data_IF_325430311397
#
_entry.id   IF_325430311397
#
_cell.length_a   1.000
_cell.length_b   1.000
_cell.length_c   1.000
_cell.angle_alpha   90.00
_cell.angle_beta   90.00
_cell.angle_gamma   90.00
#
_symmetry.space_group_name_H-M   'P 1'
#
loop_
_entity.id
_entity.type
_entity.pdbx_description
1 polymer ?
#
# COMPACT_ATOMS: atom_id res chain seq x y z
N UNK A 1 -30.94 -3.63 -21.45
CA UNK A 1 -30.85 -3.15 -20.32
C UNK A 1 -29.68 -3.36 -19.82
N UNK A 2 -28.85 -2.22 -19.04
CA UNK A 2 -27.58 -2.24 -18.45
C UNK A 2 -27.60 -3.07 -16.83
N UNK A 3 -27.01 -4.47 -17.27
CA UNK A 3 -26.89 -4.64 -15.76
C UNK A 3 -26.45 -3.89 -14.61
N UNK A 4 -26.61 -3.48 -13.78
CA UNK A 4 -26.11 -2.71 -12.59
C UNK A 4 -25.12 -4.01 -11.63
N UNK A 5 -24.62 -4.41 -12.26
CA UNK A 5 -23.23 -5.80 -11.30
C UNK A 5 -22.06 -4.35 -11.40
N UNK A 6 -21.80 -4.45 -9.77
CA UNK A 6 -20.60 -3.58 -9.42
C UNK A 6 -19.95 -3.58 -10.32
N UNK A 7 -18.85 -4.60 -10.87
CA UNK A 7 -18.28 -4.41 -11.49
C UNK A 7 -18.38 -3.65 -12.97
N UNK A 8 -19.48 -3.37 -13.73
CA UNK A 8 -19.99 -2.93 -14.89
C UNK A 8 -20.02 -1.31 -14.43
N UNK A 9 -20.37 -0.73 -13.13
CA UNK A 9 -19.89 0.52 -12.33
C UNK A 9 -18.74 0.63 -12.09
N UNK A 10 -17.98 -0.02 -11.87
CA UNK A 10 -16.37 0.30 -11.87
C UNK A 10 -15.69 0.74 -12.53
N UNK A 11 -15.95 -0.45 -14.16
CA UNK A 11 -15.43 -0.11 -15.34
C UNK A 11 -16.16 0.84 -15.86
N UNK A 12 -17.08 1.32 -15.73
CA UNK A 12 -17.57 2.88 -16.20
C UNK A 12 -17.19 4.19 -15.19
N UNK A 13 -16.51 3.75 -14.38
CA UNK A 13 -15.55 5.10 -13.57
C UNK A 13 -14.34 4.85 -13.63
N UNK A 14 -13.45 3.64 -14.12
CA UNK A 14 -12.37 3.98 -14.33
C UNK A 14 -12.55 4.50 -16.37
N UNK A 15 -13.07 4.10 -16.73
CA UNK A 15 -13.19 4.92 -17.98
C UNK A 15 -13.62 6.20 -17.93
N UNK A 16 -14.19 6.74 -17.37
CA UNK A 16 -14.55 8.10 -17.01
C UNK A 16 -13.62 8.88 -16.62
N UNK A 17 -12.80 8.29 -15.71
CA UNK A 17 -11.79 8.27 -14.84
C UNK A 17 -10.45 8.54 -16.16
N UNK A 18 -10.09 7.56 -17.15
CA UNK A 18 -9.22 7.67 -17.90
C UNK A 18 -9.36 8.75 -19.04
N UNK A 19 -10.57 9.05 -19.17
CA UNK A 19 -11.58 9.88 -20.33
C UNK A 19 -11.03 11.25 -19.90
N UNK A 20 -10.86 11.90 -18.56
CA UNK A 20 -10.10 12.40 -18.30
C UNK A 20 -8.76 12.41 -17.51
N UNK A 21 -7.85 13.99 -17.41
CA UNK A 21 -6.65 14.11 -16.75
C UNK A 21 -6.48 14.01 -15.50
N UNK A 22 -7.87 13.68 -14.87
CA UNK A 22 -8.12 13.28 -13.73
C UNK A 22 -7.61 11.86 -12.94
N UNK A 23 -7.30 10.88 -14.33
CA UNK A 23 -6.51 10.02 -13.35
C UNK A 23 -4.92 9.82 -13.35
N UNK A 24 -4.18 10.58 -14.09
CA UNK A 24 -3.12 11.40 -13.90
C UNK A 24 -2.60 11.99 -12.56
N UNK A 25 -3.66 13.16 -12.45
CA UNK A 25 -3.69 13.79 -11.09
C UNK A 25 -3.74 13.25 -9.93
N UNK A 26 -4.35 12.03 -9.92
CA UNK A 26 -4.72 11.44 -8.67
C UNK A 26 -3.53 10.51 -8.76
N UNK A 27 -3.08 9.87 -9.77
CA UNK A 27 -1.84 9.16 -9.80
C UNK A 27 -0.51 10.03 -8.63
N UNK A 28 -0.51 11.29 -9.62
CA UNK A 28 0.75 12.27 -9.05
C UNK A 28 0.47 12.63 -7.69
N UNK A 29 -0.56 12.72 -7.16
CA UNK A 29 -1.22 13.17 -5.53
C UNK A 29 -0.63 12.21 -4.76
N UNK A 30 -1.46 10.69 -5.18
CA UNK A 30 -1.03 9.67 -4.25
C UNK A 30 0.59 9.34 -3.83
N UNK A 31 1.02 9.26 -5.59
CA UNK A 31 2.74 8.73 -5.60
C UNK A 31 3.44 9.44 -4.86
N UNK A 32 2.69 11.12 -4.68
CA UNK A 32 3.74 12.38 -3.72
C UNK A 32 3.39 11.79 -2.60
N UNK A 33 1.97 11.76 -2.14
CA UNK A 33 1.99 11.11 -0.79
C UNK A 33 2.99 9.88 -0.29
N UNK A 34 2.14 8.88 -0.92
CA UNK A 34 3.26 7.76 -0.53
C UNK A 34 4.81 7.82 -0.07
N UNK A 35 5.16 8.98 -1.30
CA UNK A 35 7.08 8.93 -0.94
C UNK A 35 7.08 10.23 0.04
N UNK A 36 6.43 11.28 0.28
CA UNK A 36 6.31 12.22 1.61
C UNK A 36 6.15 11.42 3.10
N UNK A 37 4.99 10.56 2.79
CA UNK A 37 5.17 9.42 4.45
C UNK A 37 6.28 8.06 4.14
N UNK A 38 7.01 8.64 3.17
CA UNK A 38 8.45 7.54 3.57
C UNK A 38 8.11 6.36 3.13
N UNK A 39 6.78 5.97 2.45
CA UNK A 39 6.48 4.62 2.10
C UNK A 39 7.33 3.90 0.93
N UNK A 40 7.90 4.43 0.27
CA UNK A 40 8.57 4.42 -0.75
C UNK A 40 10.28 3.51 -0.17
N UNK A 41 10.82 4.37 0.67
CA UNK A 41 11.83 4.04 1.36
C UNK A 41 11.42 2.76 2.38
N UNK A 42 10.50 2.85 2.82
CA UNK A 42 10.08 1.19 3.75
C UNK A 42 9.77 0.48 2.82
N UNK A 43 9.06 0.12 1.94
CA UNK A 43 9.06 -1.07 0.82
C UNK A 43 10.59 -1.14 0.70
N UNK A 44 11.42 -0.38 -0.01
CA UNK A 44 12.94 -0.72 -0.31
C UNK A 44 13.63 -1.33 0.27
N UNK A 45 13.53 -0.78 1.54
CA UNK A 45 14.59 -1.38 3.03
C UNK A 45 14.11 -2.29 3.16
N UNK A 46 12.57 -3.02 3.21
CA UNK A 46 12.00 -4.24 3.51
C UNK A 46 12.56 -5.73 1.97
N UNK A 47 12.47 -4.55 0.80
CA UNK A 47 12.99 -5.93 0.02
C UNK A 47 14.77 -5.71 -0.19
N UNK A 48 14.80 -4.73 0.05
CA UNK A 48 16.32 -5.25 0.64
C UNK A 48 16.92 -5.84 1.27
N UNK A 49 16.66 -6.26 2.30
CA UNK A 49 16.61 -6.86 3.41
C UNK A 49 16.50 -8.56 3.31
N UNK A 50 15.28 -8.35 2.86
CA UNK A 50 14.61 -10.06 2.35
C UNK A 50 15.54 -10.49 1.23
N UNK A 51 16.16 -9.75 0.58
CA UNK A 51 17.30 -10.32 -0.46
C UNK A 51 18.44 -10.28 0.51
N UNK A 52 18.81 -9.48 1.21
CA UNK A 52 20.33 -10.11 1.92
C UNK A 52 20.43 -10.70 3.12
N UNK A 53 19.23 -11.19 3.74
CA UNK A 53 19.03 -12.25 4.40
C UNK A 53 18.67 -13.83 3.57
N UNK A 54 18.73 -13.77 2.49
CA UNK A 54 18.77 -15.16 1.71
C UNK A 54 16.97 -15.13 1.54
N UNK A 55 16.29 -14.67 2.09
CA UNK A 55 14.86 -15.05 2.37
C UNK A 55 13.65 -15.32 0.95
N UNK A 56 14.15 -14.50 0.03
CA UNK A 56 13.49 -14.20 -1.32
C UNK A 56 14.81 -14.52 -2.36
N UNK A 57 14.47 -15.34 -3.39
CA UNK A 57 15.59 -15.76 -3.86
C UNK A 57 15.01 -15.56 -5.65
N UNK A 58 13.84 -14.97 -5.68
CA UNK A 58 13.17 -14.80 -6.79
C UNK A 58 12.21 -13.29 -7.05
N UNK A 59 12.36 -12.58 -7.68
CA UNK A 59 11.65 -11.25 -7.79
C UNK A 59 9.71 -11.51 -7.32
N UNK A 60 9.38 -12.72 -7.38
CA UNK A 60 7.73 -12.90 -7.24
C UNK A 60 7.43 -12.97 -5.66
N UNK A 61 8.76 -13.86 -4.95
CA UNK A 61 8.80 -14.01 -3.23
C UNK A 61 9.00 -12.75 -3.11
N UNK A 62 10.14 -12.07 -3.49
CA UNK A 62 9.90 -9.97 -2.73
C UNK A 62 8.35 -9.86 -3.18
N UNK A 63 7.81 -9.83 -4.08
CA UNK A 63 6.56 -8.85 -4.47
C UNK A 63 5.51 -9.54 -3.76
N UNK A 64 5.18 -11.27 -3.12
CA UNK A 64 4.36 -11.59 -2.65
C UNK A 64 4.77 -10.91 -1.12
N UNK A 65 5.90 -11.30 -0.41
CA UNK A 65 5.89 -10.37 1.09
C UNK A 65 5.65 -9.22 1.14
N UNK A 66 6.09 -7.84 0.39
CA UNK A 66 5.47 -6.55 0.18
C UNK A 66 4.05 -6.64 -0.13
N UNK A 67 3.57 -7.37 -0.77
CA UNK A 67 1.87 -7.47 -1.02
C UNK A 67 1.42 -8.01 0.02
N UNK A 68 2.00 -9.20 1.13
CA UNK A 68 1.18 -9.29 1.82
C UNK A 68 2.12 -8.54 3.11
N UNK A 69 2.26 -7.83 3.22
CA UNK A 69 3.02 -6.52 4.26
C UNK A 69 1.62 -5.09 4.09
N UNK A 70 1.62 -5.07 2.84
CA UNK A 70 0.98 -3.46 2.28
C UNK A 70 -0.58 -3.94 2.42
N UNK A 71 -1.49 -4.69 2.54
CA UNK A 71 -2.94 -5.03 2.83
C UNK A 71 -3.39 -5.04 3.95
N UNK A 72 -4.27 -4.39 4.59
CA UNK A 72 -5.14 -3.98 5.76
C UNK A 72 -5.59 -5.17 5.73
N UNK A 73 -6.07 -6.28 4.55
CA UNK A 73 -7.26 -7.41 4.87
C UNK A 73 -7.02 -8.59 5.08
N UNK A 74 -6.81 -9.39 6.17
CA UNK A 74 -7.29 -10.78 6.34
C UNK A 74 -6.34 -11.69 5.80
N UNK A 75 -4.80 -11.37 5.62
CA UNK A 75 -3.98 -12.85 6.36
C UNK A 75 -3.63 -12.79 7.84
N UNK A 76 -4.02 -13.71 8.69
CA UNK A 76 -3.56 -14.03 9.69
C UNK A 76 -1.91 -13.58 9.72
N UNK A 77 -1.15 -13.02 10.41
CA UNK A 77 0.29 -12.72 10.28
C UNK A 77 0.65 -13.95 10.07
N UNK A 78 1.07 -14.07 8.68
CA UNK A 78 2.46 -14.86 8.79
C UNK A 78 3.53 -13.47 9.19
N UNK A 79 3.39 -12.62 10.27
CA UNK A 79 4.18 -12.69 11.42
C UNK A 79 5.17 -14.46 11.38
N UNK A 80 6.67 -14.01 11.42
CA UNK A 80 6.81 -15.42 11.45
C UNK A 80 7.47 -15.65 12.81
N UNK A 81 6.12 -15.11 14.10
CA UNK A 81 6.25 -14.63 15.17
C UNK A 81 6.06 -15.91 15.99
N UNK A 82 7.06 -16.95 16.17
CA UNK A 82 8.23 -17.42 17.48
C UNK A 82 7.45 -16.65 18.63
N UNK A 83 6.70 -17.03 19.32
CA UNK A 83 6.15 -16.23 20.62
C UNK A 83 7.27 -16.30 21.40
N UNK A 84 7.61 -15.19 21.47
CA UNK A 84 9.15 -14.94 23.05
C UNK A 84 8.55 -14.34 24.00
N UNK A 85 7.44 -13.83 24.89
CA UNK A 85 7.82 -13.24 25.89
C UNK A 85 9.21 -13.32 26.57
N UNK A 86 9.55 -11.62 27.24
CA UNK A 86 10.93 -11.17 26.60
C UNK A 86 11.15 -9.93 27.16
N UNK A 87 10.69 -9.16 28.30
CA UNK A 87 11.28 -7.59 28.11
C UNK A 87 12.69 -8.04 28.38
N UNK A 88 13.46 -6.99 27.66
CA UNK A 88 14.73 -6.94 27.62
C UNK A 88 15.05 -5.71 27.33
N UNK A 89 15.87 -4.15 28.31
CA UNK A 89 16.25 -3.35 27.61
C UNK A 89 17.43 -3.85 27.11
N UNK A 90 18.28 -2.94 25.62
CA UNK A 90 19.02 -3.74 25.11
C UNK A 90 19.22 -2.33 24.21
N UNK A 91 19.82 -1.93 24.45
CA UNK A 91 20.80 -0.83 24.12
C UNK A 91 22.19 -1.62 23.55
N UNK A 92 22.74 -1.72 22.68
CA UNK A 92 23.71 -2.51 21.75
C UNK A 92 23.47 -4.23 21.57
N UNK A 93 21.86 -4.50 20.84
CA UNK A 93 21.39 -5.59 20.14
C UNK A 93 22.45 -5.47 18.36
N UNK A 94 23.23 -6.56 18.38
CA UNK A 94 24.02 -6.50 17.27
C UNK A 94 22.40 -6.66 16.15
N UNK A 95 22.74 -6.35 15.23
CA UNK A 95 21.74 -5.71 14.01
C UNK A 95 21.42 -7.66 13.33
N UNK A 96 19.98 -7.52 13.49
CA UNK A 96 19.68 -8.71 13.73
C UNK A 96 18.77 -8.65 11.86
N UNK A 97 18.96 -8.89 11.15
CA UNK A 97 18.45 -8.76 9.71
C UNK A 97 16.74 -9.45 9.87
N UNK A 98 16.69 -10.03 10.67
CA UNK A 98 15.38 -11.00 10.84
C UNK A 98 14.22 -9.95 11.75
N UNK A 99 14.38 -9.23 12.77
CA UNK A 99 14.01 -8.67 13.81
C UNK A 99 13.72 -7.36 12.94
N UNK A 100 14.29 -6.75 11.81
CA UNK A 100 14.21 -5.94 11.00
C UNK A 100 13.17 -6.09 10.27
N UNK A 101 13.36 -6.97 9.23
CA UNK A 101 12.15 -7.48 8.68
C UNK A 101 10.91 -7.53 9.78
N UNK A 102 10.58 -8.41 10.53
CA UNK A 102 10.06 -8.10 11.11
C UNK A 102 8.85 -6.68 11.84
N UNK A 103 10.03 -5.69 12.00
CA UNK A 103 9.74 -4.31 12.41
C UNK A 103 9.08 -3.73 11.33
N UNK A 104 9.90 -3.63 10.53
CA UNK A 104 9.49 -2.65 9.17
C UNK A 104 7.70 -2.80 8.96
N UNK A 105 6.83 -2.03 9.01
CA UNK A 105 5.69 -1.93 8.89
C UNK A 105 5.48 -1.17 7.26
N UNK A 106 4.98 -1.90 6.37
CA UNK A 106 4.88 -0.93 4.88
C UNK A 106 3.44 -1.29 4.31
N UNK A 107 2.69 -1.33 5.41
CA UNK A 107 1.12 -1.04 5.62
C UNK A 107 0.91 0.50 4.46
N UNK A 108 0.06 0.52 3.99
CA UNK A 108 -0.17 1.87 3.30
C UNK A 108 -0.60 2.80 4.52
N UNK A 109 -0.17 4.00 4.11
CA UNK A 109 -0.42 4.85 5.70
C UNK A 109 -1.96 5.49 5.30
N UNK A 110 -3.08 5.50 6.39
CA UNK A 110 -4.45 6.02 5.95
C UNK A 110 -4.48 7.26 5.82
N UNK A 111 -3.31 7.68 5.90
CA UNK A 111 -3.52 9.28 5.54
C UNK A 111 -3.50 9.60 4.04
N UNK A 112 -2.87 8.70 3.38
CA UNK A 112 -3.05 8.23 1.80
C UNK A 112 -4.09 7.32 1.17
N UNK A 113 -4.42 6.96 2.02
CA UNK A 113 -6.24 6.56 1.47
C UNK A 113 -6.81 7.35 1.63
N UNK A 114 -6.70 8.01 2.93
CA UNK A 114 -7.92 9.21 2.83
C UNK A 114 -7.94 10.17 1.43
N UNK A 115 -6.64 10.42 1.20
CA UNK A 115 -6.05 11.74 0.48
C UNK A 115 -6.88 10.66 -1.43
N UNK A 116 -6.59 9.67 -1.35
CA UNK A 116 -6.90 9.00 -2.46
C UNK A 116 -8.66 9.19 -2.36
N UNK A 117 -9.42 8.35 -1.35
CA UNK A 117 -10.50 8.62 -1.30
C UNK A 117 -11.27 9.93 -1.43
N UNK A 118 -10.87 11.29 -1.08
CA UNK A 118 -11.23 12.43 -1.08
C UNK A 118 -11.05 12.60 -2.57
N UNK A 119 -10.51 12.90 -2.86
CA UNK A 119 -9.71 13.18 -4.50
C UNK A 119 -10.67 12.59 -5.38
N UNK A 120 -10.80 11.24 -5.38
CA UNK A 120 -11.78 10.30 -6.42
C UNK A 120 -13.29 10.44 -5.70
N UNK A 121 -13.57 10.78 -4.74
CA UNK A 121 -14.95 11.65 -4.53
C UNK A 121 -14.98 13.42 -4.77
N UNK A 122 -14.18 14.21 -5.19
CA UNK A 122 -13.94 15.37 -6.01
C UNK A 122 -14.11 15.12 -7.34
N UNK A 123 -13.76 14.00 -7.94
CA UNK A 123 -13.75 14.03 -9.58
C UNK A 123 -15.27 13.39 -9.79
N UNK A 124 -15.70 12.31 -8.58
CA UNK A 124 -17.02 12.04 -9.39
C UNK A 124 -18.13 12.48 -8.81
N UNK A 125 -18.30 13.83 -7.62
CA UNK A 125 -19.29 14.55 -7.47
C UNK A 125 -19.17 15.76 -8.24
N UNK A 126 -18.19 16.51 -9.12
CA UNK A 126 -18.10 17.26 -9.40
C UNK A 126 -18.78 17.27 -11.24
N UNK A 127 -19.27 16.02 -11.67
CA UNK A 127 -20.22 15.61 -12.45
C UNK A 127 -21.55 16.16 -12.48
N UNK A 128 -22.04 17.16 -11.19
CA UNK A 128 -23.54 17.66 -10.63
C UNK A 128 -23.95 18.72 -11.14
N UNK A 129 -23.29 19.90 -11.15
CA UNK A 129 -23.38 21.32 -11.32
C UNK A 129 -22.59 21.95 -12.68
N UNK A 130 -23.27 21.53 -13.36
CA UNK A 130 -23.76 22.64 -14.55
C UNK A 130 -24.23 22.63 -15.38
N UNK A 131 -25.15 23.74 -15.05
CA UNK A 131 -26.84 23.72 -15.89
C UNK A 131 -27.85 24.79 -14.68
N UNK A 132 -27.44 25.63 -15.17
CA UNK A 132 -28.41 27.15 -15.33
C UNK A 132 -27.48 28.01 -15.30
#
# INVERSE_FOLDING_TARGET
MPSSTPDALESDLLTKLAATSALEELQETLLGSLHRAGWTERVTSLATELLRAHRCETFDDVLDAVNGGTSNGTTEGKANGTKKDGSTNAENAPYDPLKYIEEVDVRIPDTVVDEGGARLKKHTAGHGRSGR
#
